data_IF_001289376729
#
_entry.id   IF_001289376729
#
_cell.length_a   1.000
_cell.length_b   1.000
_cell.length_c   1.000
_cell.angle_alpha   90.00
_cell.angle_beta   90.00
_cell.angle_gamma   90.00
#
_symmetry.space_group_name_H-M   'P 1'
#
loop_
_entity.id
_entity.type
_entity.pdbx_description
1 polymer ?
#
# COMPACT_ATOMS: atom_id res chain seq x y z
N UNK A 1 18.37 9.86 13.70
CA UNK A 1 17.26 10.44 14.59
C UNK A 1 15.71 9.71 14.73
N UNK A 2 15.31 9.66 15.51
CA UNK A 2 14.68 8.56 16.03
C UNK A 2 13.02 8.73 15.24
N UNK A 3 12.17 9.29 15.08
CA UNK A 3 11.18 10.38 14.95
C UNK A 3 10.81 11.55 14.10
N UNK A 4 10.10 11.84 13.39
CA UNK A 4 9.69 12.61 12.53
C UNK A 4 8.41 13.56 12.83
N UNK A 5 8.17 14.32 13.29
CA UNK A 5 6.26 15.03 13.18
C UNK A 5 5.65 14.55 11.86
N UNK A 6 6.29 14.16 10.82
CA UNK A 6 5.44 14.34 9.73
C UNK A 6 5.13 12.86 9.36
N UNK A 7 5.42 11.59 10.61
CA UNK A 7 4.74 10.53 10.81
C UNK A 7 3.58 10.25 11.51
N UNK A 8 3.03 11.28 11.90
CA UNK A 8 2.12 11.67 12.97
C UNK A 8 0.95 11.50 12.22
N UNK A 9 0.12 12.03 10.93
CA UNK A 9 -0.61 11.39 10.31
C UNK A 9 -1.15 9.99 9.72
N UNK A 10 0.27 9.44 9.18
CA UNK A 10 0.32 8.25 8.70
C UNK A 10 0.17 7.04 10.45
N UNK A 11 0.54 7.31 11.59
CA UNK A 11 0.40 6.41 13.10
C UNK A 11 -1.15 6.49 12.98
N UNK A 12 -1.58 7.92 13.03
CA UNK A 12 -3.04 8.03 13.62
C UNK A 12 -3.44 6.97 12.51
N UNK A 13 -3.89 7.87 11.41
CA UNK A 13 -4.32 6.05 10.61
C UNK A 13 -4.47 4.91 10.81
N UNK A 14 -3.27 4.88 10.67
CA UNK A 14 -2.42 3.42 10.56
C UNK A 14 -3.69 2.61 11.91
N UNK A 15 -3.24 3.54 13.19
CA UNK A 15 -3.86 2.87 14.30
C UNK A 15 -6.00 2.92 14.40
N UNK A 16 -5.97 4.00 14.05
CA UNK A 16 -7.58 3.92 13.43
C UNK A 16 -8.06 2.72 13.09
N UNK A 17 -7.57 2.64 11.66
CA UNK A 17 -8.13 1.10 11.27
C UNK A 17 -7.85 -0.03 11.87
N UNK A 18 -6.78 -0.50 12.47
CA UNK A 18 -6.34 -1.33 13.16
C UNK A 18 -7.27 -2.06 14.34
N UNK A 19 -7.91 -0.70 15.57
CA UNK A 19 -8.55 -0.10 16.30
C UNK A 19 -9.98 -0.92 15.80
N UNK A 20 -10.24 -0.33 14.93
CA UNK A 20 -11.60 -0.38 13.62
C UNK A 20 -11.76 -1.95 13.28
N UNK A 21 -10.95 -2.31 12.89
CA UNK A 21 -10.84 -3.62 12.32
C UNK A 21 -11.15 -4.66 13.41
N UNK A 22 -10.09 -4.58 14.71
CA UNK A 22 -9.89 -5.47 15.36
C UNK A 22 -11.72 -5.75 16.06
N UNK A 23 -12.20 -4.07 16.51
CA UNK A 23 -13.65 -3.95 17.06
C UNK A 23 -14.50 -4.43 16.25
N UNK A 24 -14.62 -4.77 15.07
CA UNK A 24 -15.53 -5.15 14.01
C UNK A 24 -16.13 -6.16 14.11
N UNK A 25 -14.42 -6.82 13.65
CA UNK A 25 -13.97 -8.48 13.92
C UNK A 25 -14.64 -8.85 15.18
N UNK A 26 -14.70 -8.11 16.42
CA UNK A 26 -14.72 -8.78 17.21
C UNK A 26 -16.30 -8.79 18.17
N UNK A 27 -17.05 -7.54 17.13
CA UNK A 27 -18.59 -7.43 17.02
C UNK A 27 -18.67 -8.52 16.31
N UNK A 28 -18.54 -8.41 14.97
CA UNK A 28 -19.57 -9.90 14.30
C UNK A 28 -19.18 -11.03 15.13
N UNK A 29 -18.27 -11.16 15.10
CA UNK A 29 -17.34 -12.74 16.03
C UNK A 29 -18.83 -12.93 16.87
N UNK A 30 -19.05 -12.18 17.87
CA UNK A 30 -19.91 -12.02 19.26
C UNK A 30 -20.98 -12.32 18.59
N UNK A 31 -21.36 -12.14 17.66
CA UNK A 31 -22.82 -11.72 16.77
C UNK A 31 -22.89 -13.74 16.56
N UNK A 32 -21.81 -14.57 15.93
CA UNK A 32 -22.42 -15.64 15.51
C UNK A 32 -22.97 -16.35 16.06
N UNK A 33 -23.59 -17.38 15.96
CA UNK A 33 -24.16 -18.70 16.72
C UNK A 33 -23.18 -19.18 16.83
N UNK A 34 -23.03 -20.51 18.11
CA UNK A 34 -22.36 -21.22 19.04
C UNK A 34 -21.51 -22.46 17.46
N UNK A 35 -22.96 -22.77 16.87
CA UNK A 35 -22.08 -23.49 15.80
C UNK A 35 -21.30 -23.39 15.07
N UNK A 36 -21.42 -22.13 14.59
CA UNK A 36 -20.34 -21.02 13.61
C UNK A 36 -19.13 -20.56 14.23
N UNK A 37 -19.39 -20.47 15.05
CA UNK A 37 -18.07 -20.32 16.25
C UNK A 37 -17.15 -20.78 16.41
N UNK A 38 -17.63 -22.22 16.76
CA UNK A 38 -16.69 -23.52 16.61
C UNK A 38 -16.77 -24.25 14.56
N UNK A 39 -16.86 -23.96 13.92
CA UNK A 39 -16.53 -24.43 12.42
C UNK A 39 -15.76 -23.21 12.22
N UNK A 40 -15.59 -21.69 12.41
CA UNK A 40 -14.12 -21.16 12.38
C UNK A 40 -13.24 -21.19 12.86
N UNK A 41 -13.41 -21.82 14.75
CA UNK A 41 -12.26 -22.21 15.23
C UNK A 41 -11.48 -23.87 14.61
N UNK A 42 -11.88 -24.33 14.59
CA UNK A 42 -11.87 -25.58 13.59
C UNK A 42 -11.14 -25.42 12.44
N UNK A 43 -11.76 -24.11 11.57
CA UNK A 43 -11.44 -24.06 10.21
C UNK A 43 -9.64 -23.75 10.73
N UNK A 44 -9.35 -22.81 11.66
CA UNK A 44 -8.35 -22.26 11.82
C UNK A 44 -6.70 -23.05 11.77
N UNK A 45 -6.97 -24.25 12.29
CA UNK A 45 -5.88 -25.29 12.80
C UNK A 45 -6.09 -26.43 11.71
N UNK A 46 -7.08 -26.27 10.47
CA UNK A 46 -6.67 -27.13 9.29
C UNK A 46 -6.75 -26.84 8.22
N UNK A 47 -6.43 -27.80 7.15
CA UNK A 47 -6.24 -27.62 5.93
C UNK A 47 -6.83 -26.36 5.02
N UNK A 48 -8.65 -25.65 5.61
CA UNK A 48 -9.17 -24.91 5.65
C UNK A 48 -8.25 -23.50 5.49
N UNK A 49 -7.30 -23.54 6.47
CA UNK A 49 -6.68 -22.43 7.04
C UNK A 49 -5.55 -21.94 5.73
N UNK A 50 -5.07 -22.88 5.14
CA UNK A 50 -4.24 -23.01 3.97
C UNK A 50 -4.44 -22.55 2.68
N UNK A 51 -5.86 -23.52 2.83
CA UNK A 51 -6.69 -23.45 1.82
C UNK A 51 -7.05 -21.55 1.29
N UNK A 52 -7.56 -20.86 2.75
CA UNK A 52 -8.33 -19.78 3.02
C UNK A 52 -6.85 -18.65 2.61
N UNK A 53 -5.45 -18.97 3.12
CA UNK A 53 -4.86 -18.02 2.77
C UNK A 53 -4.24 -18.26 1.05
N UNK A 54 -4.41 -19.34 0.57
CA UNK A 54 -3.83 -19.16 -0.69
C UNK A 54 -5.02 -18.18 -1.62
N UNK A 55 -6.08 -18.69 -1.45
CA UNK A 55 -7.45 -17.69 -1.89
C UNK A 55 -7.27 -16.71 -1.83
N UNK A 56 -7.40 -15.91 0.33
CA UNK A 56 -6.85 -14.99 -0.04
C UNK A 56 -5.81 -13.79 -0.46
N UNK A 57 -4.75 -14.96 -1.03
CA UNK A 57 -3.69 -14.31 -1.59
C UNK A 57 -3.53 -14.35 -3.18
N UNK A 58 -4.52 -15.29 -3.66
CA UNK A 58 -4.86 -15.17 -5.11
C UNK A 58 -6.20 -14.23 -5.26
N UNK A 59 -7.18 -13.73 -4.81
CA UNK A 59 -8.58 -13.06 -4.55
C UNK A 59 -8.42 -11.55 -4.40
N UNK A 60 -7.56 -11.64 -3.41
CA UNK A 60 -7.35 -10.37 -2.88
C UNK A 60 -5.72 -9.07 -2.98
N UNK A 61 -4.96 -10.07 -3.46
CA UNK A 61 -3.83 -9.69 -4.24
C UNK A 61 -3.71 -9.62 -5.52
N UNK A 62 -3.85 -10.98 -5.89
CA UNK A 62 -3.50 -10.73 -7.76
C UNK A 62 -4.93 -11.18 -8.04
N UNK A 63 -5.65 -10.84 -7.90
CA UNK A 63 -7.85 -10.42 -8.25
C UNK A 63 -7.35 -11.69 -9.72
N UNK A 64 -7.16 -12.78 -9.35
CA UNK A 64 -7.13 -13.87 -10.69
C UNK A 64 -8.09 -13.99 -11.07
N UNK A 65 -9.48 -13.62 -10.53
CA UNK A 65 -10.72 -13.57 -11.24
C UNK A 65 -11.20 -12.26 -12.10
N UNK A 66 -10.48 -11.34 -11.77
CA UNK A 66 -10.79 -10.07 -12.83
C UNK A 66 -9.41 -10.07 -13.66
N UNK A 67 -8.32 -10.75 -13.45
CA UNK A 67 -7.50 -10.76 -14.38
C UNK A 67 -7.73 -11.37 -15.61
N UNK A 68 -8.40 -13.18 -15.03
CA UNK A 68 -8.64 -13.98 -16.28
C UNK A 68 -9.72 -12.99 -16.64
N UNK A 69 -10.93 -12.47 -16.24
CA UNK A 69 -11.90 -11.98 -17.23
C UNK A 69 -12.06 -10.64 -18.08
N UNK A 70 -10.68 -10.14 -17.50
CA UNK A 70 -10.26 -8.43 -18.17
C UNK A 70 -8.94 -8.41 -17.63
N UNK A 71 -7.90 -8.77 -18.61
CA UNK A 71 -6.52 -8.76 -18.65
C UNK A 71 -6.16 -7.07 -17.97
N UNK A 72 -6.58 -6.16 -17.97
CA UNK A 72 -5.99 -4.59 -18.59
C UNK A 72 -6.42 -4.73 -16.87
N UNK A 73 -8.16 -4.51 -16.42
CA UNK A 73 -8.59 -4.25 -15.10
C UNK A 73 -8.04 -4.97 -14.19
N UNK A 74 -7.52 -6.14 -14.29
CA UNK A 74 -7.20 -7.41 -13.36
C UNK A 74 -5.64 -6.77 -13.32
N UNK A 75 -5.11 -6.43 -14.02
CA UNK A 75 -3.45 -5.43 -13.77
C UNK A 75 -3.28 -4.86 -13.21
N UNK A 76 -4.85 -3.75 -13.37
CA UNK A 76 -4.64 -2.45 -12.74
C UNK A 76 -4.63 -2.55 -11.19
N UNK A 77 -5.85 -3.68 -10.62
CA UNK A 77 -6.12 -3.63 -9.38
C UNK A 77 -4.45 -4.69 -8.58
N UNK A 78 -4.01 -5.74 -9.61
CA UNK A 78 -2.54 -6.48 -9.35
C UNK A 78 -1.71 -5.34 -8.91
N UNK A 79 -1.65 -4.41 -9.80
CA UNK A 79 -0.18 -3.68 -10.02
C UNK A 79 -0.73 -2.71 -8.59
N UNK A 80 -1.76 -2.17 -7.94
CA UNK A 80 -1.96 -1.60 -6.86
C UNK A 80 -2.18 -2.63 -5.78
N UNK A 81 -2.47 -3.53 -5.36
CA UNK A 81 -2.90 -3.81 -4.15
C UNK A 81 -1.67 -5.18 -3.91
N UNK A 82 -1.02 -5.77 -4.74
CA UNK A 82 0.19 -7.03 -4.98
C UNK A 82 1.30 -6.06 -4.76
N UNK A 83 1.58 -5.06 -5.53
CA UNK A 83 2.57 -4.11 -5.54
C UNK A 83 3.02 -3.52 -4.36
N UNK A 84 1.88 -2.82 -3.67
CA UNK A 84 1.51 -2.13 -2.31
C UNK A 84 2.29 -3.39 -1.06
N UNK A 85 1.67 -4.34 -1.03
CA UNK A 85 2.20 -5.54 -0.36
C UNK A 85 3.74 -6.12 -0.30
N UNK A 86 3.95 -6.06 -1.62
CA UNK A 86 5.29 -5.91 -2.00
C UNK A 86 6.53 -4.85 -1.72
N UNK A 87 5.61 -3.90 -1.31
CA UNK A 87 6.55 -2.48 -1.02
C UNK A 87 6.77 -2.41 0.80
N UNK A 88 5.66 -2.74 1.11
CA UNK A 88 5.71 -2.73 2.72
C UNK A 88 6.29 -3.76 3.33
N UNK A 89 6.34 -5.08 2.43
CA UNK A 89 7.18 -6.38 2.84
C UNK A 89 8.95 -6.07 2.68
N UNK A 90 9.09 -5.68 1.46
CA UNK A 90 10.28 -5.57 0.88
C UNK A 90 11.26 -4.11 1.99
N UNK A 91 10.28 -2.81 1.95
CA UNK A 91 10.53 -2.07 2.82
C UNK A 91 10.91 -2.47 4.20
N UNK A 92 9.97 -3.65 4.61
CA UNK A 92 10.14 -3.45 6.17
C UNK A 92 11.15 -4.91 6.60
N UNK A 93 11.77 -5.62 5.24
CA UNK A 93 12.74 -6.52 5.12
C UNK A 93 14.01 -5.68 5.22
N UNK A 94 13.93 -4.62 4.23
CA UNK A 94 14.83 -3.84 4.38
C UNK A 94 15.41 -2.84 5.53
N UNK A 95 14.13 -2.56 5.88
CA UNK A 95 14.28 -1.37 7.42
C UNK A 95 14.99 -2.81 8.79
N UNK A 96 14.80 -4.07 8.51
CA UNK A 96 15.47 -4.68 9.75
C UNK A 96 16.23 -5.27 9.67
N UNK A 97 17.25 -5.39 8.36
CA UNK A 97 18.48 -5.62 7.83
C UNK A 97 19.30 -4.38 8.06
N UNK A 98 18.59 -3.16 7.45
CA UNK A 98 19.59 -1.99 7.37
C UNK A 98 19.75 -0.96 8.54
N UNK A 99 18.65 -1.05 9.38
CA UNK A 99 18.99 -0.29 10.21
C UNK A 99 19.27 -0.73 11.38
N UNK A 100 20.00 -0.18 12.29
CA UNK A 100 20.90 -0.41 13.49
C UNK A 100 20.00 -1.30 14.54
N UNK A 101 18.80 -1.04 14.63
CA UNK A 101 17.80 -1.73 15.60
C UNK A 101 17.37 -2.54 15.01
N UNK A 102 16.82 -4.03 15.80
CA UNK A 102 16.04 -4.72 14.94
C UNK A 102 14.21 -4.53 15.77
N UNK A 103 13.41 -4.72 15.13
CA UNK A 103 11.84 -4.63 15.51
C UNK A 103 12.03 -2.96 15.24
N UNK A 104 11.91 -2.33 14.50
CA UNK A 104 11.74 -1.01 14.18
C UNK A 104 10.01 -0.89 14.26
N UNK A 105 9.60 0.54 14.59
CA UNK A 105 8.07 1.34 14.27
C UNK A 105 8.06 0.87 12.64
N UNK A 106 6.88 0.74 12.39
CA UNK A 106 6.16 0.39 11.27
C UNK A 106 6.67 1.55 10.20
N UNK A 107 6.18 2.87 10.62
CA UNK A 107 6.80 4.12 10.15
C UNK A 107 7.83 4.14 9.30
N UNK A 108 9.30 3.61 10.29
CA UNK A 108 10.36 3.22 9.73
C UNK A 108 10.46 2.50 8.30
N UNK A 109 9.50 1.62 8.20
CA UNK A 109 9.71 0.96 7.26
C UNK A 109 8.69 1.51 5.52
N UNK A 110 8.32 2.39 6.28
CA UNK A 110 7.14 3.10 5.02
C UNK A 110 8.21 4.88 4.55
N UNK A 111 8.62 4.87 5.77
CA UNK A 111 9.44 6.33 5.43
C UNK A 111 10.97 6.13 5.75
N UNK A 112 11.53 4.99 5.02
CA UNK A 112 12.67 4.21 5.32
C UNK A 112 14.03 4.86 4.69
N UNK A 113 13.91 5.57 3.12
CA UNK A 113 14.46 6.99 2.38
C UNK A 113 15.00 8.04 3.36
N UNK A 114 13.19 8.64 4.02
CA UNK A 114 14.14 9.68 5.01
C UNK A 114 14.35 9.62 6.38
N UNK A 115 15.04 7.97 6.82
CA UNK A 115 16.07 7.98 7.87
C UNK A 115 16.72 7.57 7.82
N UNK A 116 17.06 7.24 6.35
CA UNK A 116 18.59 6.68 5.65
C UNK A 116 18.24 6.96 4.07
N UNK A 117 18.97 8.81 4.13
CA UNK A 117 19.08 9.14 2.61
C UNK A 117 20.33 8.56 1.98
N UNK A 118 21.35 8.06 3.11
CA UNK A 118 22.67 7.71 2.37
C UNK A 118 22.48 6.34 1.55
N UNK A 119 21.09 5.25 2.42
CA UNK A 119 21.41 4.29 1.53
C UNK A 119 21.13 4.00 0.32
N UNK A 120 21.54 3.01 -0.49
CA UNK A 120 21.71 2.59 -1.85
C UNK A 120 22.74 2.77 -2.51
N UNK A 121 23.87 3.18 -2.30
CA UNK A 121 25.16 3.51 -2.91
C UNK A 121 25.84 2.09 -3.53
N UNK A 122 26.17 1.58 -2.91
CA UNK A 122 26.91 0.48 -2.78
C UNK A 122 26.60 -0.94 -2.94
N UNK A 123 26.76 -2.01 -3.58
CA UNK A 123 26.95 -3.35 -3.39
C UNK A 123 25.65 -3.56 -3.22
N UNK A 124 25.27 -4.72 -2.45
CA UNK A 124 23.29 -5.44 -1.93
C UNK A 124 23.11 -4.31 -1.50
N UNK A 125 22.49 -2.67 -1.47
CA UNK A 125 22.04 -1.86 -0.93
C UNK A 125 21.61 -0.99 -2.41
N UNK A 126 22.42 -1.07 -3.57
CA UNK A 126 21.91 -0.83 -4.95
C UNK A 126 20.80 -1.85 -5.71
N UNK A 127 21.56 -2.82 -5.13
CA UNK A 127 20.83 -4.31 -5.44
C UNK A 127 18.84 -4.04 -4.79
N UNK A 128 18.87 -4.07 -3.60
CA UNK A 128 17.46 -3.40 -3.00
C UNK A 128 17.28 -2.01 -3.48
N UNK A 129 18.07 -0.77 -4.00
CA UNK A 129 17.38 0.32 -4.25
C UNK A 129 16.70 0.14 -5.59
N UNK A 130 17.42 -0.95 -6.55
CA UNK A 130 16.49 -1.23 -7.66
C UNK A 130 15.15 -1.86 -7.63
N UNK A 131 15.39 -2.94 -6.89
CA UNK A 131 13.82 -4.00 -6.38
C UNK A 131 12.90 -2.73 -6.11
N UNK A 132 13.17 -2.09 -5.28
CA UNK A 132 12.27 -1.19 -4.79
C UNK A 132 11.38 -0.06 -5.63
N UNK A 133 12.75 0.40 -6.91
CA UNK A 133 12.16 1.33 -7.83
C UNK A 133 11.43 0.83 -8.82
N UNK A 134 11.91 -0.62 -8.33
CA UNK A 134 11.28 -1.62 -9.82
C UNK A 134 9.53 -2.01 -9.06
N UNK A 135 9.71 -2.14 -7.61
CA UNK A 135 8.40 -2.08 -7.32
C UNK A 135 7.19 -1.22 -7.54
N UNK A 136 7.90 0.11 -7.70
CA UNK A 136 7.28 1.21 -7.67
C UNK A 136 6.94 1.76 -8.44
N UNK A 137 7.69 1.19 -9.69
CA UNK A 137 7.28 1.37 -10.70
C UNK A 137 6.41 0.61 -11.68
N UNK A 138 6.17 -0.96 -10.64
CA UNK A 138 5.18 -1.88 -11.42
C UNK A 138 3.47 -1.07 -10.56
N UNK A 139 3.84 -0.44 -9.68
CA UNK A 139 2.74 0.17 -8.92
C UNK A 139 2.29 1.25 -9.64
N UNK A 140 3.14 2.35 -10.20
CA UNK A 140 2.63 3.21 -10.60
C UNK A 140 1.89 3.11 -12.08
N UNK A 141 2.51 2.38 -12.85
CA UNK A 141 2.27 1.58 -14.33
C UNK A 141 0.56 1.24 -13.72
N UNK A 142 0.00 0.42 -12.69
CA UNK A 142 -1.22 0.74 -12.54
C UNK A 142 -1.55 1.86 -12.28
N UNK A 143 -1.21 2.88 -11.47
CA UNK A 143 -2.07 4.11 -11.31
C UNK A 143 -2.58 4.85 -12.33
N UNK A 144 -1.59 4.35 -13.44
CA UNK A 144 -1.49 5.39 -14.63
C UNK A 144 -3.49 4.90 -15.34
N UNK A 145 -3.25 3.37 -15.55
CA UNK A 145 -4.04 2.68 -15.44
C UNK A 145 -5.26 3.30 -15.12
N UNK A 146 -5.36 3.33 -13.38
CA UNK A 146 -6.47 3.95 -12.67
C UNK A 146 -7.14 5.07 -12.98
N UNK A 147 -5.79 5.93 -13.39
CA UNK A 147 -6.13 7.46 -13.59
C UNK A 147 -6.90 7.85 -15.32
N UNK A 148 -6.48 6.84 -16.54
CA UNK A 148 -6.98 6.83 -17.78
C UNK A 148 -8.34 5.92 -17.73
N UNK A 149 -8.51 5.20 -16.43
CA UNK A 149 -9.77 4.42 -16.82
C UNK A 149 -10.86 5.53 -16.39
N UNK A 150 -10.17 6.47 -15.22
CA UNK A 150 -11.55 7.45 -14.77
C UNK A 150 -11.52 8.65 -15.71
N UNK A 151 -10.97 8.75 -16.89
CA UNK A 151 -11.18 9.34 -18.19
C UNK A 151 -11.85 8.73 -19.24
N UNK A 152 -11.42 7.72 -19.42
CA UNK A 152 -11.84 6.69 -20.28
C UNK A 152 -11.98 5.60 -20.19
N UNK A 153 -13.28 5.11 -19.37
CA UNK A 153 -13.86 4.04 -18.98
C UNK A 153 -13.75 2.53 -19.94
N UNK A 154 -14.21 3.01 -21.50
CA UNK A 154 -14.45 2.29 -21.90
C UNK A 154 -12.95 1.67 -22.39
N UNK A 155 -11.89 2.43 -22.10
CA UNK A 155 -9.97 1.52 -22.49
C UNK A 155 -9.53 0.88 -21.57
N UNK A 156 -10.68 0.49 -20.03
CA UNK A 156 -10.58 -0.71 -19.76
C UNK A 156 -11.56 -1.41 -19.60
N UNK A 157 -12.22 -1.56 -20.77
CA UNK A 157 -13.92 -2.42 -20.97
C UNK A 157 -14.67 -2.61 -20.38
N UNK A 158 -15.06 -1.14 -19.62
CA UNK A 158 -16.37 -0.81 -18.50
C UNK A 158 -17.53 -0.64 -19.32
N UNK A 159 -18.50 -0.41 -19.70
CA UNK A 159 -19.80 0.31 -20.02
C UNK A 159 -20.76 0.98 -19.21
N UNK A 160 -20.37 1.00 -17.70
CA UNK A 160 -20.59 1.54 -16.99
C UNK A 160 -20.65 2.43 -16.05
N UNK A 161 -20.31 3.44 -15.11
CA UNK A 161 -19.55 3.88 -14.16
C UNK A 161 -20.03 3.98 -13.09
N UNK A 162 -19.37 3.82 -11.94
CA UNK A 162 -20.04 3.95 -10.53
C UNK A 162 -20.13 5.78 -10.00
N UNK A 163 -21.26 6.00 -9.86
CA UNK A 163 -21.00 7.38 -9.15
C UNK A 163 -20.82 7.24 -7.83
N UNK A 164 -19.47 8.04 -7.42
CA UNK A 164 -18.99 8.23 -6.68
C UNK A 164 -19.67 8.90 -5.21
N UNK A 165 -19.63 8.85 -3.96
CA UNK A 165 -20.11 9.99 -2.65
C UNK A 165 -18.73 11.07 -2.63
N UNK A 166 -18.83 12.22 -2.02
CA UNK A 166 -17.89 12.99 -1.81
C UNK A 166 -17.14 12.47 -0.85
N UNK A 167 -17.43 11.80 0.35
CA UNK A 167 -16.46 10.61 0.93
C UNK A 167 -15.46 9.75 0.16
N UNK A 168 -16.27 8.81 -1.00
CA UNK A 168 -15.28 8.31 -1.90
C UNK A 168 -14.22 8.92 -2.65
N UNK A 169 -14.54 9.90 -2.69
CA UNK A 169 -13.47 10.85 -4.20
C UNK A 169 -12.37 10.96 -2.92
N UNK A 170 -12.71 11.38 -1.74
CA UNK A 170 -11.62 11.95 -0.68
C UNK A 170 -10.95 10.67 -0.86
N UNK A 171 -11.68 9.67 -0.35
CA UNK A 171 -10.43 8.16 -0.36
C UNK A 171 -9.86 7.97 -1.10
N UNK A 172 -10.35 8.18 -3.02
CA UNK A 172 -9.87 7.83 -4.28
C UNK A 172 -8.66 8.71 -4.34
N UNK A 173 -8.48 10.34 -4.09
CA UNK A 173 -7.90 10.73 -4.23
C UNK A 173 -6.28 10.48 -3.79
N UNK A 174 -6.94 10.44 -2.34
CA UNK A 174 -5.60 9.82 -1.03
C UNK A 174 -4.80 8.93 -1.27
N UNK A 175 -6.19 7.58 -1.85
CA UNK A 175 -5.38 6.21 -2.38
C UNK A 175 -3.90 7.13 -3.90
N UNK A 176 -4.89 7.95 -4.57
CA UNK A 176 -4.15 7.83 -5.91
C UNK A 176 -3.07 8.69 -5.59
N UNK A 177 -3.06 10.08 -4.70
CA UNK A 177 -1.64 10.72 -3.96
C UNK A 177 -0.77 9.89 -3.59
N UNK A 178 -0.89 8.45 -2.85
CA UNK A 178 0.25 7.91 -1.67
C UNK A 178 1.23 7.51 -2.24
N UNK A 179 1.59 6.99 -4.09
CA UNK A 179 2.06 6.63 -4.40
C UNK A 179 3.00 7.66 -5.60
N UNK A 180 2.61 8.71 -6.00
CA UNK A 180 2.90 10.01 -6.88
C UNK A 180 4.02 10.76 -5.79
N UNK A 181 3.39 10.86 -4.41
CA UNK A 181 3.89 11.43 -3.38
C UNK A 181 5.02 10.89 -3.12
N UNK A 182 5.14 9.22 -2.66
CA UNK A 182 6.12 8.96 -2.25
C UNK A 182 7.36 8.90 -3.32
N UNK A 183 6.94 8.70 -4.82
CA UNK A 183 7.88 8.78 -5.58
C UNK A 183 8.50 10.34 -5.68
N UNK A 184 7.84 11.27 -5.73
CA UNK A 184 8.76 12.35 -5.15
C UNK A 184 9.78 12.93 -3.95
N UNK A 185 8.78 12.54 -3.03
CA UNK A 185 9.14 12.45 -2.34
C UNK A 185 10.84 11.60 -1.65
N UNK A 186 11.01 10.46 -2.46
CA UNK A 186 12.03 9.49 -2.63
C UNK A 186 12.93 10.16 -3.60
N UNK A 187 12.60 10.67 -4.71
CA UNK A 187 13.50 11.62 -4.99
C UNK A 187 13.78 12.74 -5.60
N UNK A 188 13.31 13.53 -4.85
CA UNK A 188 13.70 14.53 -3.98
C UNK A 188 14.76 14.52 -3.11
N UNK A 189 14.76 13.26 -2.32
CA UNK A 189 15.55 12.99 -1.03
C UNK A 189 17.50 12.46 -1.95
N UNK A 190 16.66 11.77 -3.30
CA UNK A 190 17.88 10.68 -3.35
C UNK A 190 18.46 11.88 -4.34
N UNK A 191 18.09 12.63 -5.03
CA UNK A 191 18.53 14.29 -5.74
C UNK A 191 19.30 15.12 -4.72
N UNK A 192 18.87 15.50 -3.56
CA UNK A 192 19.89 16.04 -2.16
C UNK A 192 20.89 15.27 -2.03
N UNK A 193 20.49 13.93 -2.16
CA UNK A 193 21.91 12.86 -1.16
C UNK A 193 22.82 12.02 -2.33
N UNK A 194 22.85 12.80 -3.57
CA UNK A 194 23.03 11.74 -4.81
C UNK A 194 23.20 10.07 -4.88
N UNK A 195 22.08 9.65 -4.35
CA UNK A 195 21.48 8.60 -4.45
C UNK A 195 20.19 7.78 -5.09
N UNK A 196 19.39 6.85 -4.91
CA UNK A 196 18.67 6.22 -5.91
C UNK A 196 18.92 5.46 -6.21
N UNK A 197 17.74 4.70 -7.28
CA UNK A 197 18.28 4.28 -8.16
C UNK A 197 17.69 4.63 -9.80
N UNK A 198 17.10 3.84 -10.98
CA UNK A 198 16.80 3.74 -12.21
C UNK A 198 15.95 4.76 -12.21
N UNK A 199 14.37 4.66 -10.99
CA UNK A 199 13.26 5.66 -11.28
C UNK A 199 13.74 6.88 -10.21
N UNK A 200 13.96 6.37 -8.83
CA UNK A 200 14.18 7.87 -8.04
C UNK A 200 15.03 8.53 -8.12
N UNK A 201 16.26 7.56 -8.43
CA UNK A 201 17.52 8.47 -9.09
C UNK A 201 17.78 8.95 -9.39
N UNK A 202 17.24 9.05 -10.88
CA UNK A 202 17.02 9.28 -12.54
C UNK A 202 16.09 10.44 -12.37
N UNK A 203 14.68 10.56 -11.47
CA UNK A 203 14.25 12.03 -11.53
C UNK A 203 14.59 12.60 -10.52
N UNK A 204 15.22 12.13 -8.98
CA UNK A 204 15.78 13.17 -8.63
C UNK A 204 16.66 14.12 -9.14
N UNK A 205 17.48 13.69 -9.97
CA UNK A 205 18.57 14.30 -10.84
C UNK A 205 18.10 15.44 -11.45
N UNK A 206 16.90 14.90 -12.19
CA UNK A 206 16.51 16.02 -13.21
C UNK A 206 15.89 16.86 -12.30
N UNK A 207 15.13 16.66 -11.30
CA UNK A 207 14.32 17.46 -10.37
C UNK A 207 15.50 18.52 -9.68
N UNK A 208 16.66 17.87 -9.30
CA UNK A 208 17.51 18.30 -8.50
C UNK A 208 18.46 19.49 -9.46
N UNK A 209 17.94 19.22 -10.50
CA UNK A 209 18.79 20.14 -11.66
C UNK A 209 17.92 22.02 -11.42
N UNK A 210 16.68 21.79 -11.45
CA UNK A 210 16.27 22.92 -11.31
C UNK A 210 15.45 23.30 -10.23
N UNK A 211 15.35 22.48 -9.16
CA UNK A 211 14.63 22.85 -8.08
C UNK A 211 15.47 22.52 -6.80
N UNK A 212 15.31 23.04 -5.50
CA UNK A 212 15.87 23.20 -4.11
C UNK A 212 15.77 21.98 -3.56
N UNK A 213 15.91 20.86 -3.92
CA UNK A 213 15.64 19.40 -3.70
C UNK A 213 15.43 19.11 -2.30
N UNK A 214 16.66 19.64 -1.56
CA UNK A 214 16.44 19.39 0.06
C UNK A 214 15.29 20.16 0.46
N UNK A 215 15.39 20.90 0.23
CA UNK A 215 13.92 21.71 1.01
C UNK A 215 12.39 21.33 0.71
N UNK A 216 12.55 20.99 -0.62
CA UNK A 216 11.18 20.17 -0.79
C UNK A 216 11.09 18.95 -0.50
N UNK A 217 12.00 18.13 -0.29
CA UNK A 217 11.79 16.57 -0.03
C UNK A 217 10.90 17.15 1.06
N UNK A 218 11.14 17.93 1.99
CA UNK A 218 10.25 17.43 3.15
C UNK A 218 8.46 17.50 3.19
N UNK A 219 8.04 18.93 2.55
CA UNK A 219 6.92 19.13 2.39
C UNK A 219 6.13 17.97 1.57
N UNK A 220 6.82 16.90 0.77
CA UNK A 220 6.26 15.49 -0.06
C UNK A 220 6.49 14.38 1.11
N UNK A 221 7.25 14.88 1.88
CA UNK A 221 7.20 13.57 2.84
C UNK A 221 5.53 13.80 3.78
N UNK A 222 5.53 15.14 4.36
CA UNK A 222 3.99 15.77 4.41
C UNK A 222 2.99 15.25 4.08
N UNK A 223 3.35 15.24 2.65
CA UNK A 223 1.77 15.00 1.60
C UNK A 223 1.91 13.50 1.76
N UNK A 224 3.18 12.73 1.66
CA UNK A 224 2.99 11.46 1.78
C UNK A 224 2.14 10.69 2.67
N UNK A 225 2.55 11.02 4.23
CA UNK A 225 1.99 10.65 5.32
C UNK A 225 0.34 11.01 5.61
N UNK A 226 0.45 12.50 5.20
CA UNK A 226 -1.33 13.03 5.18
C UNK A 226 -1.88 12.01 4.00
N UNK A 227 -1.50 11.83 2.35
CA UNK A 227 -2.18 10.79 1.83
C UNK A 227 -2.25 9.57 2.36
N UNK A 228 -1.35 8.64 3.17
CA UNK A 228 -1.83 7.27 3.71
C UNK A 228 -2.49 7.86 4.84
N UNK A 229 -2.67 8.57 5.99
CA UNK A 229 -3.01 8.76 7.32
C UNK A 229 -4.60 9.16 6.86
N UNK A 230 -5.23 10.05 5.75
CA UNK A 230 -6.23 9.94 4.90
C UNK A 230 -7.08 8.98 4.61
N UNK A 231 -6.70 8.02 3.76
CA UNK A 231 -6.86 7.13 3.56
C UNK A 231 -6.96 5.95 4.47
N UNK A 232 -6.24 5.38 5.28
CA UNK A 232 -6.38 4.91 5.97
C UNK A 232 -7.81 5.24 7.16
N UNK A 233 -8.10 6.34 7.57
CA UNK A 233 -9.35 6.92 8.36
C UNK A 233 -10.38 6.36 7.23
N UNK A 234 -10.56 6.62 5.94
CA UNK A 234 -11.64 6.98 5.38
C UNK A 234 -11.76 5.43 4.49
N UNK A 235 -11.21 4.78 4.65
CA UNK A 235 -11.33 2.90 4.21
C UNK A 235 -12.31 2.28 5.01
N UNK A 236 -12.39 2.37 6.33
CA UNK A 236 -13.48 1.98 7.09
C UNK A 236 -14.70 2.62 6.82
N UNK A 237 -15.28 3.96 6.46
CA UNK A 237 -15.38 4.72 6.26
C UNK A 237 -16.85 4.45 4.95
N UNK A 238 -15.96 4.31 3.85
CA UNK A 238 -15.99 4.63 2.17
C UNK A 238 -16.63 2.74 1.97
N UNK A 239 -16.96 2.25 0.78
CA UNK A 239 -16.97 1.58 -0.24
C UNK A 239 -15.50 0.51 0.26
N UNK A 240 -14.75 1.22 0.11
CA UNK A 240 -12.92 0.55 0.20
C UNK A 240 -13.07 -0.48 1.50
N UNK A 241 -14.23 -0.67 2.75
CA UNK A 241 -14.20 -1.46 3.75
C UNK A 241 -14.00 -2.82 2.83
N UNK A 242 -14.19 -2.85 1.59
CA UNK A 242 -14.96 -4.33 1.26
C UNK A 242 -13.24 -5.08 1.41
N UNK A 243 -12.23 -4.62 1.12
CA UNK A 243 -10.70 -4.50 1.30
C UNK A 243 -10.38 -5.58 2.23
N UNK A 244 -10.63 -5.43 3.60
CA UNK A 244 -10.37 -6.00 4.88
C UNK A 244 -11.72 -6.54 4.77
N UNK A 245 -12.50 -6.85 4.50
CA UNK A 245 -14.03 -7.57 4.47
C UNK A 245 -13.90 -9.40 4.04
N UNK A 246 -13.39 -8.79 2.61
CA UNK A 246 -13.19 -9.76 1.94
C UNK A 246 -12.15 -11.06 2.32
N UNK A 247 -11.21 -10.29 2.93
CA UNK A 247 -10.25 -11.64 3.61
C UNK A 247 -11.20 -12.56 4.80
N UNK A 248 -12.10 -11.59 5.60
CA UNK A 248 -12.81 -12.65 6.62
C UNK A 248 -13.64 -13.51 5.83
N UNK A 249 -14.40 -12.62 4.96
CA UNK A 249 -15.08 -13.55 4.09
C UNK A 249 -14.82 -14.96 3.33
N UNK A 250 -13.69 -14.61 2.58
CA UNK A 250 -13.01 -16.26 2.10
C UNK A 250 -12.71 -16.97 3.09
N UNK A 251 -12.18 -16.68 3.99
CA UNK A 251 -11.67 -17.64 5.23
C UNK A 251 -13.31 -18.13 5.93
N UNK A 252 -14.07 -17.51 6.23
CA UNK A 252 -15.42 -17.63 6.67
C UNK A 252 -16.03 -18.88 5.92
N UNK A 253 -15.93 -19.05 4.24
CA UNK A 253 -16.25 -19.33 3.11
C UNK A 253 -15.37 -21.35 3.32
N UNK A 254 -14.51 -21.10 3.69
CA UNK A 254 -13.77 -21.82 3.64
C UNK A 254 -13.62 -22.92 5.06
N UNK A 255 -14.10 -22.51 6.06
CA UNK A 255 -14.11 -23.17 7.29
C UNK A 255 -15.29 -23.68 7.71
N UNK A 256 -16.25 -23.33 7.21
CA UNK A 256 -18.04 -23.87 7.25
C UNK A 256 -18.31 -24.97 6.32
#
# INVERSE_FOLDING_TARGET
MQFDPFVIPFNIGLYFILIYAVARSVHWFRNLSRSDKLRLQRGFFGAAFVKSLKEIFMESLIHRKILKSNFRLGYMHMSLAFGWFLLILFGTIEANIFSTRHLNPSYKAIFFKFFNPDHGRTGFEAVYSFLMDFILAFILSGLILAIIKRFSSKVVGMKKTTRHRTIDKIALTALWLIFPSRLIAESLTSGAHGTGSFLTGSLGSVLASFLPANELAYPFWWLYSLSLGTFFILLPLTRYMHIPTELFLIFARNSG
#
